data_IF_222759293521
#
_entry.id   IF_222759293521
#
_cell.length_a   1.000
_cell.length_b   1.000
_cell.length_c   1.000
_cell.angle_alpha   90.00
_cell.angle_beta   90.00
_cell.angle_gamma   90.00
#
_symmetry.space_group_name_H-M   'P 1'
#
loop_
_entity.id
_entity.type
_entity.pdbx_description
1 polymer ?
#
# COMPACT_ATOMS: atom_id res chain seq x y z
N UNK A 1 -6.00 -2.71 13.66
CA UNK A 1 -6.17 -3.29 11.88
C UNK A 1 -5.12 -3.62 10.85
N UNK A 2 -5.50 -3.85 9.84
CA UNK A 2 -4.58 -4.86 8.66
C UNK A 2 -2.93 -3.71 8.45
N UNK A 3 -3.31 -2.21 8.96
CA UNK A 3 -2.19 -1.35 8.59
C UNK A 3 -1.71 -1.49 10.14
N UNK A 4 -1.93 -1.87 10.90
CA UNK A 4 -1.30 -1.30 12.09
C UNK A 4 -0.10 -2.99 11.81
N UNK A 5 -0.60 -4.15 12.05
CA UNK A 5 0.18 -5.14 11.61
C UNK A 5 0.93 -5.29 10.10
N UNK A 6 0.50 -4.47 9.18
CA UNK A 6 1.42 -4.21 8.39
C UNK A 6 2.76 -3.47 9.19
N UNK A 7 2.83 -2.31 9.24
CA UNK A 7 3.39 -1.13 9.97
C UNK A 7 4.55 -2.04 11.10
N UNK A 8 3.74 -3.10 11.89
CA UNK A 8 4.49 -4.04 12.77
C UNK A 8 5.72 -4.95 11.91
N UNK A 9 4.81 -4.97 11.44
CA UNK A 9 5.37 -6.59 10.58
C UNK A 9 6.75 -6.15 9.50
N UNK A 10 6.41 -5.04 8.99
CA UNK A 10 7.79 -4.59 8.36
C UNK A 10 9.19 -3.51 9.25
N UNK A 11 8.30 -3.15 10.02
CA UNK A 11 9.44 -2.70 11.36
C UNK A 11 10.59 -4.08 11.80
N UNK A 12 9.24 -5.04 12.54
CA UNK A 12 10.01 -5.97 13.13
C UNK A 12 11.40 -6.87 12.18
N UNK A 13 10.61 -6.90 10.59
CA UNK A 13 11.34 -7.57 9.91
C UNK A 13 12.31 -6.79 8.83
N UNK A 14 12.28 -5.70 9.29
CA UNK A 14 13.58 -4.75 8.79
C UNK A 14 13.04 -4.29 7.49
N UNK A 15 11.98 -4.48 7.20
CA UNK A 15 11.17 -4.72 5.09
C UNK A 15 11.11 -2.68 5.62
N UNK A 16 11.10 -1.52 4.43
CA UNK A 16 10.79 -0.69 4.69
C UNK A 16 9.83 -0.04 4.07
N UNK A 17 9.00 0.75 5.17
CA UNK A 17 7.76 1.07 5.37
C UNK A 17 7.77 2.64 4.58
N UNK A 18 6.92 2.85 3.30
CA UNK A 18 6.79 3.97 2.73
C UNK A 18 4.89 4.32 2.48
N UNK A 19 4.94 5.65 2.75
CA UNK A 19 3.33 6.14 2.55
C UNK A 19 3.36 6.90 0.63
N UNK A 20 2.25 6.42 0.29
CA UNK A 20 1.82 6.98 -0.62
C UNK A 20 1.44 8.50 -0.12
N UNK A 21 1.38 9.59 -1.60
CA UNK A 21 0.86 10.66 -1.96
C UNK A 21 -0.81 10.52 -1.05
N UNK A 22 -1.51 9.43 -0.79
CA UNK A 22 -2.47 9.22 -0.43
C UNK A 22 -2.60 9.05 1.11
N UNK A 23 -2.03 8.73 1.62
CA UNK A 23 -1.21 8.16 3.04
C UNK A 23 -1.47 6.78 2.99
N UNK A 24 -1.22 5.89 1.91
CA UNK A 24 -1.67 4.44 1.63
C UNK A 24 0.21 3.36 2.38
N UNK A 25 -0.21 3.01 3.40
CA UNK A 25 1.05 2.31 3.73
C UNK A 25 1.63 1.27 2.51
N UNK A 26 2.69 1.37 2.15
CA UNK A 26 3.35 -0.18 1.79
C UNK A 26 5.01 -0.35 1.64
N UNK A 27 5.56 -0.85 1.27
CA UNK A 27 7.23 -1.83 1.20
C UNK A 27 7.49 -1.98 0.01
N UNK A 28 8.44 -1.15 -0.67
CA UNK A 28 8.65 -1.90 -2.10
C UNK A 28 9.71 -3.50 -1.73
N UNK A 29 10.34 -3.44 -0.54
CA UNK A 29 11.03 -4.27 -0.37
C UNK A 29 9.49 -6.01 -0.52
N UNK A 30 8.45 -5.40 -0.10
CA UNK A 30 7.62 -6.31 0.13
C UNK A 30 6.92 -7.04 -1.36
N UNK A 31 6.86 -5.53 -2.35
CA UNK A 31 5.80 -5.59 -3.28
C UNK A 31 4.81 -4.94 -3.01
N UNK A 32 4.11 -4.74 -1.75
CA UNK A 32 2.82 -4.82 -1.47
C UNK A 32 2.97 -2.82 -1.10
N UNK A 33 1.21 -2.24 -1.87
CA UNK A 33 0.77 -1.24 -0.90
C UNK A 33 -0.78 -2.00 -0.65
N UNK A 34 -0.76 -1.27 0.52
CA UNK A 34 -2.03 -1.04 1.45
C UNK A 34 -2.73 0.10 1.00
N UNK A 35 -3.80 -0.39 0.28
CA UNK A 35 -4.92 0.59 0.40
C UNK A 35 -6.26 0.77 1.44
N UNK A 36 -5.62 2.02 1.95
CA UNK A 36 -6.47 1.91 3.18
C UNK A 36 -7.72 3.33 3.08
N UNK A 37 -9.17 3.05 3.58
CA UNK A 37 -9.93 4.02 3.04
C UNK A 37 -11.14 3.86 4.39
N UNK A 38 -11.17 4.64 5.10
CA UNK A 38 -12.29 5.24 6.41
C UNK A 38 -13.80 4.98 5.87
N UNK A 39 -14.01 3.96 5.88
CA UNK A 39 -15.41 3.98 5.78
C UNK A 39 -16.73 3.97 7.35
N UNK A 40 -17.07 5.07 7.75
CA UNK A 40 -17.30 5.37 9.37
C UNK A 40 -16.55 5.08 9.59
N UNK A 41 -16.93 3.98 11.13
CA UNK A 41 -16.21 3.68 11.87
C UNK A 41 -15.49 2.12 11.67
N UNK A 42 -15.46 2.00 10.14
CA UNK A 42 -14.54 0.97 10.22
C UNK A 42 -13.41 1.19 8.92
N UNK A 43 -12.60 1.04 9.01
CA UNK A 43 -10.83 1.11 7.95
C UNK A 43 -11.27 -0.38 7.00
N UNK A 44 -11.33 -0.45 5.50
CA UNK A 44 -11.21 -0.87 4.94
C UNK A 44 -10.13 -1.10 4.54
N UNK A 45 -9.27 -2.10 4.61
CA UNK A 45 -7.75 -2.43 4.03
C UNK A 45 -7.45 -3.21 2.62
N UNK A 46 -7.17 -2.90 1.48
CA UNK A 46 -7.26 -3.74 0.42
C UNK A 46 -5.54 -3.87 -0.02
N UNK A 47 -4.82 -4.96 0.23
CA UNK A 47 -3.58 -5.19 -0.47
C UNK A 47 -3.50 -5.03 -1.88
N UNK A 48 -2.80 -4.33 -2.07
CA UNK A 48 -1.81 -4.31 -3.66
C UNK A 48 -0.91 -5.15 -3.84
N UNK A 49 -0.78 -6.51 -4.36
CA UNK A 49 0.18 -6.99 -4.64
C UNK A 49 1.08 -6.40 -6.17
N UNK A 50 2.52 -6.79 -6.09
CA UNK A 50 3.24 -6.10 -7.42
C UNK A 50 4.03 -7.38 -7.51
N UNK A 51 3.83 -7.17 -8.84
CA UNK A 51 5.47 -8.50 -9.86
C UNK A 51 6.63 -7.33 -9.15
N UNK A 52 8.14 -8.27 -8.83
CA UNK A 52 8.88 -7.86 -8.35
C UNK A 52 9.83 -6.75 -9.21
N UNK A 53 9.16 -6.46 -10.49
CA UNK A 53 9.68 -5.58 -11.39
C UNK A 53 8.78 -4.47 -11.74
N UNK A 54 7.94 -4.30 -10.76
CA UNK A 54 6.51 -2.94 -10.62
C UNK A 54 7.07 -2.79 -8.96
N UNK A 55 7.90 -3.33 -8.48
CA UNK A 55 8.17 -2.88 -6.50
C UNK A 55 8.95 -1.72 -6.77
N UNK A 56 9.76 -1.35 -7.61
CA UNK A 56 10.14 0.01 -7.33
C UNK A 56 9.14 1.01 -7.35
N UNK A 57 9.23 2.07 -7.02
CA UNK A 57 8.19 3.28 -6.60
C UNK A 57 6.66 2.69 -6.84
N UNK A 58 6.49 1.49 -6.00
CA UNK A 58 5.25 1.10 -6.37
C UNK A 58 3.84 1.79 -5.14
N UNK A 59 5.02 2.53 -4.17
CA UNK A 59 3.92 3.05 -3.30
C UNK A 59 3.78 4.75 -4.08
N UNK A 60 4.04 5.19 -4.88
CA UNK A 60 4.05 5.96 -5.62
C UNK A 60 3.02 6.18 -6.73
N UNK A 61 1.72 7.28 -6.61
CA UNK A 61 0.82 7.36 -7.03
C UNK A 61 0.84 7.69 -8.52
N UNK A 62 1.74 8.35 -8.73
CA UNK A 62 2.11 9.55 -9.83
C UNK A 62 3.15 8.84 -10.80
N UNK A 63 4.46 8.10 -10.37
CA UNK A 63 5.52 7.64 -11.16
C UNK A 63 5.27 6.02 -10.65
N UNK A 64 4.83 5.13 -10.22
CA UNK A 64 4.75 3.83 -9.98
C UNK A 64 3.95 3.02 -10.85
N UNK A 65 4.78 1.76 -10.97
CA UNK A 65 3.89 1.05 -12.12
C UNK A 65 2.74 0.32 -11.89
N UNK A 66 2.19 0.55 -11.07
CA UNK A 66 0.45 0.29 -10.41
C UNK A 66 -0.24 1.10 -11.34
N UNK A 67 -1.32 0.47 -11.90
CA UNK A 67 -2.21 1.01 -12.88
C UNK A 67 -2.89 2.39 -12.07
N UNK A 68 -3.69 3.13 -12.65
CA UNK A 68 -4.09 4.36 -12.24
C UNK A 68 -5.57 4.12 -11.58
N UNK A 69 -6.18 2.84 -12.10
CA UNK A 69 -7.32 2.16 -12.14
C UNK A 69 -7.33 2.00 -10.39
N UNK A 70 -6.41 0.91 -9.73
CA UNK A 70 -5.93 0.84 -8.34
C UNK A 70 -6.37 2.01 -7.62
N UNK A 71 -5.62 3.13 -7.95
CA UNK A 71 -6.07 4.59 -6.93
C UNK A 71 -7.07 4.99 -7.21
N UNK A 72 -8.16 5.02 -8.47
CA UNK A 72 -9.04 5.85 -8.58
C UNK A 72 -10.29 5.10 -8.41
N UNK A 73 -10.32 3.78 -8.71
CA UNK A 73 -11.31 2.95 -8.33
C UNK A 73 -11.85 2.51 -7.11
N UNK A 74 -12.18 2.98 -6.09
CA UNK A 74 -12.35 3.08 -4.92
C UNK A 74 -13.70 2.02 -4.54
N UNK A 75 -13.78 0.79 -5.87
CA UNK A 75 -14.51 -0.13 -5.63
C UNK A 75 -13.62 -1.21 -4.80
N UNK A 76 -14.20 -1.24 -3.28
CA UNK A 76 -13.53 -2.11 -2.37
C UNK A 76 -14.45 -3.38 -1.92
#
# INVERSE_FOLDING_TARGET
>A
MLEDAFTEYTSTNGHDLRYSQHADPGSETLGVVLRAQRAGDVVLSRPVLVAPIWAERCCDVTEGCIPTEEWRDRVW
#
